data_IF_278177876540
#
_entry.id   IF_278177876540
#
_cell.length_a   1.000
_cell.length_b   1.000
_cell.length_c   1.000
_cell.angle_alpha   90.00
_cell.angle_beta   90.00
_cell.angle_gamma   90.00
#
_symmetry.space_group_name_H-M   'P 1'
#
loop_
_entity.id
_entity.type
_entity.pdbx_description
1 polymer ?
#
# COMPACT_ATOMS: atom_id res chain seq x y z
N UNK A 1 -21.19 23.98 -48.74
CA UNK A 1 -20.51 23.25 -47.94
C UNK A 1 -20.27 21.82 -47.07
N UNK A 2 -19.83 21.48 -47.13
CA UNK A 2 -19.99 19.81 -46.69
C UNK A 2 -19.63 19.53 -45.10
N UNK A 3 -20.84 19.61 -43.80
CA UNK A 3 -20.39 19.07 -42.63
C UNK A 3 -20.13 17.48 -42.35
N UNK A 4 -18.99 17.08 -42.46
CA UNK A 4 -19.05 15.61 -42.67
C UNK A 4 -20.04 15.48 -41.22
N UNK A 5 -20.83 14.51 -41.43
CA UNK A 5 -21.94 13.34 -40.06
C UNK A 5 -21.01 12.29 -39.25
N UNK A 6 -19.38 13.17 -39.09
CA UNK A 6 -18.96 12.18 -37.89
C UNK A 6 -18.81 12.74 -36.66
N UNK A 7 -19.93 13.41 -36.16
CA UNK A 7 -19.98 13.90 -34.81
C UNK A 7 -20.71 12.81 -34.05
N UNK A 8 -20.06 12.37 -33.24
CA UNK A 8 -20.14 10.44 -31.96
C UNK A 8 -21.05 11.45 -31.38
N UNK A 9 -21.60 11.19 -30.81
CA UNK A 9 -22.23 11.57 -28.97
C UNK A 9 -21.08 11.26 -28.66
N UNK A 10 -20.62 11.49 -27.04
CA UNK A 10 -19.67 11.19 -25.98
C UNK A 10 -20.65 10.00 -25.62
N UNK A 11 -20.95 8.78 -26.01
CA UNK A 11 -22.04 8.00 -25.51
C UNK A 11 -21.24 7.38 -24.19
N UNK A 12 -21.93 6.79 -23.36
CA UNK A 12 -22.37 5.77 -22.53
C UNK A 12 -22.69 6.52 -20.73
N UNK A 13 -22.31 7.27 -20.51
CA UNK A 13 -23.00 8.00 -19.00
C UNK A 13 -24.32 8.47 -18.86
N UNK A 14 -24.98 7.56 -18.06
CA UNK A 14 -26.57 7.63 -17.90
C UNK A 14 -26.38 9.29 -17.45
N UNK A 15 -27.55 9.97 -17.63
CA UNK A 15 -27.99 10.93 -17.38
C UNK A 15 -27.11 12.40 -17.92
N UNK A 16 -25.75 12.00 -18.59
CA UNK A 16 -24.84 13.64 -19.07
C UNK A 16 -25.47 13.94 -20.61
N UNK A 17 -25.32 15.42 -20.67
CA UNK A 17 -25.93 16.23 -21.56
C UNK A 17 -25.13 15.72 -22.56
N UNK A 18 -25.99 15.63 -23.75
CA UNK A 18 -25.41 15.00 -25.41
C UNK A 18 -24.79 16.45 -25.95
N UNK A 19 -23.34 15.94 -26.13
CA UNK A 19 -22.20 16.58 -26.44
C UNK A 19 -21.42 15.95 -27.83
N UNK A 20 -21.78 17.09 -28.66
CA UNK A 20 -21.13 16.25 -30.04
C UNK A 20 -19.25 16.26 -30.03
N UNK A 21 -18.82 15.40 -30.39
CA UNK A 21 -17.20 14.68 -30.54
C UNK A 21 -16.90 15.41 -31.98
N UNK A 22 -15.72 15.70 -32.17
CA UNK A 22 -14.80 15.45 -33.31
C UNK A 22 -13.89 15.19 -33.63
N UNK A 23 -13.67 13.79 -32.66
CA UNK A 23 -12.97 12.91 -32.12
C UNK A 23 -12.96 11.91 -33.52
N UNK A 24 -11.41 11.99 -34.39
CA UNK A 24 -11.61 10.66 -35.44
C UNK A 24 -10.94 9.86 -35.27
N UNK A 25 -10.12 9.90 -33.87
CA UNK A 25 -10.11 8.21 -33.56
C UNK A 25 -11.11 7.53 -32.37
N UNK A 26 -11.48 6.40 -32.29
CA UNK A 26 -12.11 5.39 -31.28
C UNK A 26 -11.11 4.91 -30.29
N UNK A 27 -11.43 5.66 -29.27
CA UNK A 27 -10.73 4.97 -27.75
C UNK A 27 -11.19 3.46 -28.17
N UNK A 28 -10.69 2.72 -27.04
CA UNK A 28 -10.24 1.04 -27.08
C UNK A 28 -10.75 1.00 -25.74
N UNK A 29 -10.25 2.09 -25.00
CA UNK A 29 -9.94 1.99 -23.63
C UNK A 29 -11.47 2.54 -22.79
N UNK A 30 -11.94 2.48 -22.02
CA UNK A 30 -12.49 3.24 -21.17
C UNK A 30 -11.82 4.30 -20.45
N UNK A 31 -11.75 5.67 -20.10
CA UNK A 31 -11.07 6.07 -18.90
C UNK A 31 -11.54 5.15 -17.59
N UNK A 32 -10.87 5.00 -16.32
CA UNK A 32 -10.63 4.38 -15.31
C UNK A 32 -11.19 4.97 -14.56
N UNK A 33 -11.57 4.26 -13.29
CA UNK A 33 -12.06 5.17 -11.92
C UNK A 33 -10.68 5.96 -11.37
N UNK A 34 -11.28 7.35 -11.32
CA UNK A 34 -9.92 8.56 -10.94
C UNK A 34 -9.39 8.22 -9.61
N UNK A 35 -10.26 7.49 -8.95
CA UNK A 35 -10.31 7.42 -7.56
C UNK A 35 -9.58 5.60 -7.22
N UNK A 36 -9.61 5.10 -8.10
CA UNK A 36 -9.12 3.52 -8.17
C UNK A 36 -7.95 3.69 -7.60
N UNK A 37 -6.55 4.22 -7.55
CA UNK A 37 -5.66 4.08 -6.94
C UNK A 37 -5.57 4.32 -5.18
N UNK A 38 -6.47 4.89 -4.76
CA UNK A 38 -6.56 5.38 -3.32
C UNK A 38 -7.60 4.22 -2.99
N UNK A 39 -8.54 3.65 -3.57
CA UNK A 39 -9.36 2.68 -3.26
C UNK A 39 -8.56 1.41 -2.93
N UNK A 40 -8.53 1.25 -4.39
CA UNK A 40 -7.75 0.14 -4.37
C UNK A 40 -6.76 -0.63 -3.28
N UNK A 41 -5.72 0.49 -3.23
CA UNK A 41 -4.79 0.41 -2.52
C UNK A 41 -5.01 0.20 -0.66
N UNK A 42 -6.23 0.96 -0.46
CA UNK A 42 -6.91 0.48 0.79
C UNK A 42 -7.52 -0.52 1.10
N UNK A 43 -8.14 -0.96 -0.15
CA UNK A 43 -8.98 -2.42 -0.04
C UNK A 43 -8.03 -3.17 -0.18
N UNK A 44 -6.73 -3.35 -0.64
CA UNK A 44 -5.74 -4.48 -0.44
C UNK A 44 -5.00 -4.46 0.67
N UNK A 45 -5.23 -3.07 1.42
CA UNK A 45 -4.81 -2.93 2.92
C UNK A 45 -5.29 -4.04 3.46
N UNK A 46 -6.83 -3.69 3.96
CA UNK A 46 -7.64 -4.62 4.90
C UNK A 46 -7.97 -5.57 4.34
N UNK A 47 -8.28 -5.57 3.25
CA UNK A 47 -8.25 -7.24 2.75
C UNK A 47 -10.05 -7.07 2.42
N UNK A 48 -10.43 -5.97 1.73
CA UNK A 48 -11.88 -6.22 1.53
C UNK A 48 -12.49 -7.62 0.60
N UNK A 49 -13.90 -8.48 1.26
CA UNK A 49 -14.56 -9.51 0.31
C UNK A 49 -14.30 -8.96 -1.28
N UNK A 50 -14.29 -7.72 -1.72
CA UNK A 50 -14.59 -7.52 -3.59
C UNK A 50 -13.32 -7.68 -3.82
N UNK A 51 -12.04 -6.94 -3.07
CA UNK A 51 -10.83 -6.86 -3.14
C UNK A 51 -10.21 -8.57 -3.43
N UNK A 52 -10.49 -9.38 -2.33
CA UNK A 52 -10.15 -10.70 -2.47
C UNK A 52 -10.94 -11.40 -3.58
N UNK A 53 -11.81 -11.30 -3.68
CA UNK A 53 -12.96 -11.64 -5.00
C UNK A 53 -11.94 -11.62 -6.11
N UNK A 54 -12.06 -10.14 -6.62
CA UNK A 54 -11.25 -9.84 -7.48
C UNK A 54 -9.38 -10.56 -7.69
N UNK A 55 -8.76 -10.66 -6.70
CA UNK A 55 -7.42 -11.15 -6.35
C UNK A 55 -7.34 -13.03 -6.97
N UNK A 56 -8.57 -13.85 -6.76
CA UNK A 56 -8.29 -14.75 -6.54
C UNK A 56 -9.28 -15.42 -7.90
N UNK A 57 -9.73 -14.59 -8.39
CA UNK A 57 -10.17 -14.66 -10.12
C UNK A 57 -9.00 -14.18 -11.21
N UNK A 58 -7.84 -13.17 -10.33
CA UNK A 58 -6.50 -13.07 -10.98
C UNK A 58 -5.51 -13.76 -11.34
N UNK A 59 -5.60 -14.41 -9.46
CA UNK A 59 -4.41 -15.35 -9.38
C UNK A 59 -4.51 -17.18 -9.87
N UNK A 60 -5.93 -17.39 -9.56
CA UNK A 60 -6.37 -18.62 -10.17
C UNK A 60 -5.79 -19.62 -8.60
N UNK A 61 -6.78 -20.80 -8.89
CA UNK A 61 -7.36 -21.65 -7.37
C UNK A 61 -5.83 -22.13 -6.88
N UNK A 62 -4.44 -21.69 -7.28
CA UNK A 62 -3.24 -22.11 -6.32
C UNK A 62 -2.49 -21.41 -5.46
N UNK A 63 -3.18 -19.49 -5.27
CA UNK A 63 -2.72 -18.87 -4.78
C UNK A 63 -3.43 -18.51 -3.36
N UNK A 64 -2.59 -18.44 -2.15
CA UNK A 64 -3.14 -17.27 -1.14
C UNK A 64 -3.39 -16.14 -1.40
N UNK A 65 -4.06 -16.06 -1.26
CA UNK A 65 -4.74 -14.33 -1.69
C UNK A 65 -4.40 -13.63 0.01
N UNK A 66 -3.45 -12.88 0.37
CA UNK A 66 -3.24 -12.37 1.72
C UNK A 66 -3.20 -10.78 1.42
N UNK A 67 -4.01 -10.10 2.39
CA UNK A 67 -4.02 -8.56 2.70
C UNK A 67 -2.54 -8.04 3.00
N UNK A 68 -3.18 -6.55 2.88
CA UNK A 68 -1.87 -6.23 3.36
C UNK A 68 -1.79 -6.18 5.09
N UNK A 69 -2.63 -5.54 5.41
CA UNK A 69 -2.89 -6.13 7.07
C UNK A 69 -2.41 -7.63 7.52
N UNK A 70 -2.70 -8.75 6.69
CA UNK A 70 -2.55 -10.55 6.88
C UNK A 70 -0.86 -10.40 6.95
N UNK A 71 -0.01 -9.76 6.01
CA UNK A 71 1.53 -9.69 5.52
C UNK A 71 2.05 -8.94 6.76
N UNK A 72 1.05 -8.34 7.75
CA UNK A 72 1.95 -7.45 8.27
C UNK A 72 2.18 -8.18 9.80
N UNK A 73 0.85 -8.67 9.68
CA UNK A 73 1.00 -9.86 11.23
C UNK A 73 1.52 -11.08 10.79
N UNK A 74 1.90 -11.67 9.74
CA UNK A 74 2.50 -12.85 9.36
C UNK A 74 4.31 -12.22 9.47
N UNK A 75 4.38 -11.16 9.17
CA UNK A 75 6.16 -10.69 9.53
C UNK A 75 6.28 -10.64 10.65
N UNK A 76 5.16 -10.01 11.77
CA UNK A 76 5.53 -9.68 12.93
C UNK A 76 5.61 -10.78 13.85
N UNK A 77 4.95 -12.21 13.51
CA UNK A 77 4.57 -13.63 14.46
C UNK A 77 5.55 -14.39 14.00
N UNK A 78 6.03 -15.16 14.71
CA UNK A 78 5.61 -15.44 16.42
C UNK A 78 6.84 -14.53 16.71
N UNK A 79 6.11 -13.78 17.86
CA UNK A 79 6.84 -12.92 18.91
C UNK A 79 7.65 -14.01 19.78
N UNK A 80 8.78 -14.02 20.10
CA UNK A 80 9.33 -15.05 20.92
C UNK A 80 10.35 -14.04 22.05
N UNK A 81 10.11 -14.43 23.06
CA UNK A 81 10.95 -14.41 24.14
C UNK A 81 12.33 -14.92 24.03
N UNK A 82 13.66 -14.33 24.80
CA UNK A 82 14.49 -14.61 24.52
C UNK A 82 15.64 -16.04 24.60
N UNK A 83 14.30 -16.86 25.71
CA UNK A 83 14.39 -17.89 26.15
C UNK A 83 13.69 -19.21 25.28
N UNK A 84 12.76 -18.40 24.17
CA UNK A 84 12.04 -19.29 23.53
C UNK A 84 11.37 -20.11 24.37
N UNK A 85 10.70 -20.02 25.29
CA UNK A 85 9.86 -20.76 25.83
C UNK A 85 8.90 -20.45 25.72
N UNK A 86 8.40 -19.29 25.31
CA UNK A 86 7.41 -18.46 25.48
C UNK A 86 6.98 -17.78 24.09
N UNK A 87 5.77 -17.81 23.21
CA UNK A 87 6.00 -17.24 21.94
C UNK A 87 4.21 -16.65 21.80
N UNK A 88 4.30 -15.64 21.75
CA UNK A 88 2.99 -15.02 21.03
C UNK A 88 2.50 -14.67 19.58
N UNK A 89 1.46 -15.39 18.53
CA UNK A 89 0.75 -15.14 17.52
C UNK A 89 0.06 -14.68 17.23
N UNK A 90 0.58 -13.68 16.59
CA UNK A 90 -1.05 -12.96 15.74
C UNK A 90 -1.69 -13.11 14.80
N UNK A 91 -3.31 -13.56 13.90
CA UNK A 91 -3.76 -13.68 13.34
C UNK A 91 -5.02 -13.07 13.37
N UNK A 92 -6.17 -13.48 11.98
CA UNK A 92 -7.03 -13.14 11.75
C UNK A 92 -7.29 -11.80 11.81
N UNK A 93 -6.79 -10.78 11.12
CA UNK A 93 -7.47 -9.38 11.55
C UNK A 93 -8.76 -9.20 10.96
N UNK A 94 -9.60 -8.77 11.58
CA UNK A 94 -11.18 -8.40 11.08
C UNK A 94 -11.79 -6.85 12.01
N UNK A 95 -12.83 -6.37 10.86
CA UNK A 95 -13.03 -5.30 11.65
C UNK A 95 -14.89 -5.20 11.63
N UNK A 96 -15.10 -4.44 13.23
CA UNK A 96 -16.42 -4.15 13.14
C UNK A 96 -16.44 -3.42 12.52
N UNK A 97 -18.03 -3.16 12.51
CA UNK A 97 -18.57 -2.17 11.84
C UNK A 97 -18.78 -0.57 12.32
N UNK A 98 -18.35 0.20 11.33
CA UNK A 98 -18.07 1.74 11.87
C UNK A 98 -19.09 2.68 12.57
N UNK A 99 -18.62 2.85 13.47
CA UNK A 99 -19.70 3.12 14.77
C UNK A 99 -20.55 4.76 14.64
N UNK A 100 -20.13 5.53 13.59
CA UNK A 100 -20.99 6.56 13.58
C UNK A 100 -20.88 6.77 12.09
N UNK A 101 -21.51 7.42 11.08
CA UNK A 101 -21.59 7.89 9.66
C UNK A 101 -21.00 8.84 9.20
N UNK A 102 -20.15 8.85 8.26
CA UNK A 102 -19.37 10.51 7.77
C UNK A 102 -19.80 11.62 8.44
N UNK A 103 -21.27 11.93 8.14
CA UNK A 103 -21.72 13.31 8.47
C UNK A 103 -21.97 13.57 10.15
N UNK A 104 -22.10 12.41 10.60
CA UNK A 104 -22.25 12.70 11.88
C UNK A 104 -20.54 12.74 12.66
N UNK A 105 -19.38 12.11 11.88
CA UNK A 105 -18.16 11.81 12.17
C UNK A 105 -17.41 13.87 12.05
N UNK A 106 -18.31 14.36 11.07
CA UNK A 106 -17.60 15.73 10.75
C UNK A 106 -18.69 16.82 11.62
N UNK A 107 -19.76 16.42 12.07
CA UNK A 107 -20.25 17.17 12.95
C UNK A 107 -19.77 16.90 13.96
N UNK A 108 -19.54 16.04 14.79
CA UNK A 108 -19.00 15.76 16.54
C UNK A 108 -17.93 16.45 16.42
N UNK A 109 -17.22 16.24 15.36
CA UNK A 109 -15.53 16.68 15.50
C UNK A 109 -15.00 15.29 15.99
N UNK A 110 -15.01 13.65 15.60
CA UNK A 110 -14.62 12.87 15.72
C UNK A 110 -14.12 12.17 14.79
N UNK A 111 -13.15 10.85 14.87
CA UNK A 111 -12.60 10.40 13.51
C UNK A 111 -13.72 9.04 12.85
N UNK A 112 -13.59 8.92 11.70
CA UNK A 112 -14.14 8.03 10.93
C UNK A 112 -13.78 6.43 11.15
N UNK A 113 -13.81 5.68 11.51
CA UNK A 113 -12.93 4.36 12.14
C UNK A 113 -13.90 3.23 12.66
N UNK A 114 -13.45 2.17 12.26
CA UNK A 114 -13.77 0.67 12.90
C UNK A 114 -13.16 0.07 13.76
N UNK A 115 -13.16 -0.81 15.03
CA UNK A 115 -12.80 -1.00 15.56
C UNK A 115 -11.86 -2.54 15.15
N UNK A 116 -10.74 -2.31 14.68
CA UNK A 116 -9.75 -3.90 14.46
C UNK A 116 -9.58 -4.67 15.76
N UNK A 117 -10.08 -6.04 15.17
CA UNK A 117 -9.50 -6.91 16.51
C UNK A 117 -8.60 -8.26 15.65
N UNK A 118 -7.86 -8.76 16.32
CA UNK A 118 -7.25 -9.68 15.63
C UNK A 118 -7.42 -10.99 16.78
N UNK A 119 -6.76 -12.16 16.63
CA UNK A 119 -6.85 -13.55 17.18
C UNK A 119 -5.58 -13.34 17.38
N UNK A 120 -5.09 -13.42 19.14
CA UNK A 120 -4.08 -13.63 19.70
C UNK A 120 -3.87 -15.11 20.37
N UNK A 121 -2.90 -15.65 19.70
CA UNK A 121 -2.20 -16.85 20.68
C UNK A 121 -1.04 -17.07 21.35
N UNK A 122 -1.07 -17.35 22.67
CA UNK A 122 0.01 -17.05 22.88
C UNK A 122 0.08 -18.65 23.79
N UNK A 123 1.16 -19.16 23.46
CA UNK A 123 2.25 -20.43 23.62
C UNK A 123 3.30 -20.50 24.39
N UNK A 124 2.98 -21.20 25.51
CA UNK A 124 3.61 -22.03 26.54
C UNK A 124 4.27 -23.12 26.94
N UNK A 125 5.84 -22.70 26.05
CA UNK A 125 6.28 -24.08 25.29
C UNK A 125 6.86 -25.20 26.73
N UNK A 126 7.18 -24.28 28.13
CA UNK A 126 7.26 -25.29 29.07
C UNK A 126 5.70 -26.28 29.50
N UNK A 127 4.82 -25.34 29.99
CA UNK A 127 3.93 -25.86 30.35
C UNK A 127 2.78 -26.74 29.16
N UNK A 128 2.72 -26.28 28.34
CA UNK A 128 2.85 -26.83 26.92
C UNK A 128 0.74 -26.35 27.04
N UNK A 129 1.07 -25.21 27.83
CA UNK A 129 -0.16 -24.41 27.96
C UNK A 129 -0.57 -23.51 26.91
N UNK A 130 -1.84 -23.31 25.53
CA UNK A 130 -2.05 -22.62 24.72
C UNK A 130 -3.46 -21.85 24.95
N UNK A 131 -3.25 -20.48 25.36
CA UNK A 131 -4.56 -19.62 25.29
C UNK A 131 -4.96 -18.66 24.22
N UNK A 132 -5.98 -18.85 23.19
CA UNK A 132 -6.13 -18.23 22.23
C UNK A 132 -7.71 -17.11 22.97
N UNK A 133 -7.22 -15.92 22.41
CA UNK A 133 -8.14 -14.77 22.85
C UNK A 133 -8.08 -13.86 21.72
N UNK A 134 -9.44 -13.19 20.92
CA UNK A 134 -9.34 -12.21 20.64
C UNK A 134 -9.16 -10.83 20.85
N UNK A 135 -8.56 -10.00 20.71
CA UNK A 135 -7.55 -9.16 21.06
C UNK A 135 -8.46 -7.57 20.52
N UNK A 136 -8.65 -6.28 20.84
CA UNK A 136 -8.72 -5.51 20.18
C UNK A 136 -7.48 -4.55 20.55
N UNK A 137 -6.89 -4.53 18.94
CA UNK A 137 -5.67 -3.55 18.33
C UNK A 137 -5.81 -2.13 18.47
N UNK A 138 -7.13 -1.38 18.38
CA UNK A 138 -7.69 -0.40 18.02
C UNK A 138 -8.53 0.06 17.42
N UNK A 139 -8.80 1.42 17.19
CA UNK A 139 -10.16 1.90 16.17
C UNK A 139 -8.99 2.49 14.57
N UNK A 140 -9.16 2.09 13.97
CA UNK A 140 -8.51 1.90 12.65
C UNK A 140 -9.35 2.89 11.83
N UNK A 141 -8.56 4.06 11.31
CA UNK A 141 -9.30 4.67 10.34
C UNK A 141 -9.65 4.57 9.50
N UNK A 142 -10.79 4.64 8.48
CA UNK A 142 -11.77 4.07 6.95
C UNK A 142 -11.71 5.20 6.34
N UNK A 143 -11.65 4.49 5.13
CA UNK A 143 -11.78 5.33 3.90
C UNK A 143 -13.17 5.64 3.66
N UNK A 144 -13.77 6.73 3.20
CA UNK A 144 -15.21 7.10 2.72
C UNK A 144 -14.88 6.46 1.14
N UNK A 145 -16.23 6.36 1.04
CA UNK A 145 -16.52 6.41 -0.84
C UNK A 145 -15.59 7.41 -1.49
N UNK A 146 -15.39 8.73 -1.04
CA UNK A 146 -14.84 10.04 -1.87
C UNK A 146 -13.32 9.21 -1.86
N UNK A 147 -12.47 8.36 -0.96
CA UNK A 147 -11.43 8.15 -1.28
C UNK A 147 -10.50 9.18 -0.22
N UNK A 148 -11.35 9.53 0.53
CA UNK A 148 -10.55 10.27 2.01
C UNK A 148 -11.01 9.81 3.63
N UNK A 149 -10.38 10.53 4.32
CA UNK A 149 -10.74 9.97 5.80
C UNK A 149 -10.97 11.53 6.51
N UNK A 150 -11.66 10.83 7.56
CA UNK A 150 -12.12 12.03 8.49
C UNK A 150 -11.52 11.62 9.99
N UNK A 151 -10.63 12.58 10.41
CA UNK A 151 -9.93 12.98 11.00
C UNK A 151 -10.04 14.04 12.12
N UNK A 152 -10.72 13.94 13.19
CA UNK A 152 -11.18 15.00 14.56
C UNK A 152 -12.09 15.62 13.47
N UNK A 153 -13.01 15.37 12.99
CA UNK A 153 -14.28 16.08 12.07
C UNK A 153 -13.89 16.52 9.95
N UNK A 154 -12.91 16.74 10.28
CA UNK A 154 -11.37 17.06 9.25
C UNK A 154 -11.80 16.16 8.35
N UNK A 155 -11.80 16.29 6.70
CA UNK A 155 -11.84 15.61 5.71
C UNK A 155 -10.10 15.79 5.11
N UNK A 156 -9.63 14.50 5.15
CA UNK A 156 -8.15 14.59 4.87
C UNK A 156 -7.67 13.38 3.80
N UNK A 157 -6.81 13.59 3.02
CA UNK A 157 -6.67 13.20 1.91
C UNK A 157 -4.99 12.38 2.10
N UNK A 158 -4.50 11.11 2.01
CA UNK A 158 -3.15 10.54 1.73
C UNK A 158 -2.98 10.63 0.68
N UNK A 159 -1.56 11.43 0.18
CA UNK A 159 -0.82 11.58 -0.63
C UNK A 159 0.06 10.48 -1.37
N UNK A 160 -0.16 9.76 -2.74
CA UNK A 160 0.85 8.80 -2.93
C UNK A 160 2.47 9.67 -3.15
N UNK A 161 3.16 9.22 -2.38
CA UNK A 161 4.67 9.75 -2.19
C UNK A 161 5.23 8.48 -3.52
N UNK A 162 6.08 9.82 -4.04
CA UNK A 162 7.66 8.96 -4.87
C UNK A 162 8.79 8.74 -4.30
N UNK A 163 8.62 7.31 -4.10
CA UNK A 163 10.42 7.43 -3.51
C UNK A 163 11.07 6.02 -4.09
N UNK A 164 12.30 5.94 -3.99
CA UNK A 164 13.06 5.29 -5.31
C UNK A 164 12.95 4.12 -4.52
N UNK A 165 12.62 2.69 -5.71
CA UNK A 165 12.73 1.66 -5.31
C UNK A 165 13.55 1.05 -4.24
N UNK A 166 13.48 -0.22 -3.45
CA UNK A 166 14.42 -1.33 -3.23
C UNK A 166 15.24 -1.25 -4.15
N UNK A 167 16.70 -1.68 -4.14
CA UNK A 167 17.40 -2.16 -4.99
C UNK A 167 18.70 -1.87 -5.21
N UNK A 168 19.50 -2.26 -6.47
CA UNK A 168 21.01 -1.93 -6.94
C UNK A 168 21.05 -0.97 -7.70
N UNK A 169 21.16 0.17 -7.38
CA UNK A 169 21.98 1.54 -7.96
C UNK A 169 23.19 1.54 -8.48
N UNK A 170 23.60 1.45 -9.77
CA UNK A 170 24.80 1.88 -10.44
C UNK A 170 25.17 3.20 -10.70
N UNK A 171 26.10 4.28 -10.79
CA UNK A 171 26.40 5.56 -10.98
C UNK A 171 27.52 5.74 -11.52
N UNK A 172 27.80 6.22 -12.60
CA UNK A 172 28.91 7.15 -13.33
C UNK A 172 29.32 8.72 -13.19
N UNK A 173 30.29 9.00 -12.25
CA UNK A 173 30.76 10.47 -12.05
C UNK A 173 31.70 10.86 -12.62
N UNK A 174 31.94 12.15 -13.20
CA UNK A 174 33.63 11.96 -14.05
C UNK A 174 34.46 12.74 -12.87
N UNK A 175 35.55 12.37 -12.18
CA UNK A 175 35.84 13.02 -11.49
C UNK A 175 37.12 14.50 -11.92
N UNK A 176 37.00 15.38 -11.63
CA UNK A 176 37.55 16.94 -11.83
C UNK A 176 38.62 17.16 -12.01
N UNK A 177 39.79 16.10 -10.92
CA UNK A 177 41.16 15.78 -10.99
C UNK A 177 41.30 15.62 -12.14
N UNK A 178 41.10 13.90 -12.32
CA UNK A 178 42.11 13.56 -13.46
C UNK A 178 40.98 13.05 -14.58
N UNK A 179 40.05 13.47 -14.75
CA UNK A 179 39.09 13.39 -15.83
C UNK A 179 38.32 12.07 -16.36
N UNK A 180 38.68 11.08 -15.54
CA UNK A 180 38.18 9.62 -15.37
C UNK A 180 36.79 9.44 -14.92
N UNK A 181 35.88 8.96 -15.90
CA UNK A 181 35.02 7.67 -14.88
C UNK A 181 35.15 7.33 -13.64
N UNK A 182 33.81 7.79 -12.56
CA UNK A 182 34.24 6.91 -11.10
C UNK A 182 33.11 6.18 -11.29
N UNK A 183 32.97 4.70 -10.94
CA UNK A 183 31.69 4.27 -10.60
C UNK A 183 31.47 4.17 -9.35
N UNK A 184 30.13 4.01 -8.87
CA UNK A 184 29.58 3.42 -7.68
C UNK A 184 27.99 3.26 -7.46
N UNK A 185 27.98 1.72 -6.73
CA UNK A 185 27.10 1.08 -6.48
C UNK A 185 26.27 0.99 -5.32
N UNK A 186 25.28 1.63 -4.88
CA UNK A 186 24.32 1.78 -3.96
C UNK A 186 23.19 0.53 -4.28
N UNK A 187 23.39 -0.09 -2.76
CA UNK A 187 22.66 -0.90 -2.29
C UNK A 187 21.87 -0.46 -1.12
N UNK A 188 20.04 -0.03 -1.63
CA UNK A 188 19.13 0.40 -1.05
C UNK A 188 18.33 -0.87 -0.74
N UNK A 189 18.43 -1.29 1.02
CA UNK A 189 17.15 -1.74 1.43
C UNK A 189 15.99 -1.25 1.53
N UNK A 190 15.33 -2.02 1.75
CA UNK A 190 13.31 -1.60 2.20
C UNK A 190 13.29 -1.20 3.10
N UNK A 191 14.26 -1.74 4.11
CA UNK A 191 14.52 -1.55 5.78
C UNK A 191 15.94 -1.60 5.72
N UNK A 192 16.57 -0.86 6.74
CA UNK A 192 17.63 -1.69 7.37
C UNK A 192 19.12 0.24 7.00
N UNK A 193 20.11 -0.35 6.95
CA UNK A 193 21.57 0.34 6.75
C UNK A 193 21.64 0.15 5.39
N UNK A 194 21.85 1.60 4.61
CA UNK A 194 22.46 1.35 3.05
C UNK A 194 24.34 0.68 3.35
N UNK A 195 24.87 0.44 2.02
CA UNK A 195 25.58 -0.25 2.03
C UNK A 195 26.08 0.26 0.47
N UNK A 196 27.46 1.03 0.53
CA UNK A 196 27.78 1.92 -0.83
C UNK A 196 29.24 0.86 -1.10
N UNK A 197 29.41 0.97 -2.50
CA UNK A 197 30.80 0.79 -2.90
C UNK A 197 30.94 1.96 -4.39
N UNK A 198 32.34 2.43 -4.17
CA UNK A 198 32.80 3.22 -4.78
C UNK A 198 34.49 2.80 -4.97
N UNK A 199 34.90 3.26 -6.84
CA UNK A 199 35.92 3.05 -6.84
C UNK A 199 36.37 4.24 -7.07
N UNK A 200 37.67 4.38 -6.32
CA UNK A 200 38.14 5.95 -6.18
C UNK A 200 39.28 6.26 -7.33
N UNK A 201 39.89 7.78 -7.18
CA UNK A 201 40.79 7.97 -8.53
C UNK A 201 41.79 7.41 -8.27
N UNK A 202 42.05 6.52 -7.19
CA UNK A 202 43.34 6.02 -6.83
C UNK A 202 43.34 4.30 -7.21
N UNK A 203 42.33 3.71 -8.24
CA UNK A 203 41.91 2.78 -8.92
C UNK A 203 41.84 1.45 -7.54
N UNK A 204 41.39 2.21 -6.29
CA UNK A 204 41.02 1.46 -4.95
C UNK A 204 39.47 1.20 -4.75
N UNK A 205 38.94 0.68 -4.26
CA UNK A 205 37.50 -0.14 -4.33
C UNK A 205 37.25 0.32 -2.57
N UNK A 206 36.31 1.17 -2.31
CA UNK A 206 35.91 1.44 -1.16
C UNK A 206 35.03 0.86 -0.92
N UNK A 207 34.32 0.79 0.91
CA UNK A 207 33.27 0.55 0.81
C UNK A 207 32.73 1.16 1.90
N UNK A 208 31.57 1.69 2.35
CA UNK A 208 30.87 2.30 3.58
C UNK A 208 29.76 2.02 3.46
N UNK A 209 29.05 2.09 4.68
CA UNK A 209 28.26 1.61 5.70
C UNK A 209 27.23 2.33 6.37
N UNK A 210 26.34 2.60 5.84
CA UNK A 210 25.30 3.74 6.70
C UNK A 210 26.48 4.92 6.58
N UNK A 211 26.53 5.69 5.56
CA UNK A 211 27.98 6.87 5.14
C UNK A 211 28.98 6.54 6.18
N UNK A 212 29.25 5.64 6.84
CA UNK A 212 30.30 5.77 7.11
C UNK A 212 31.18 4.80 6.94
#
# INVERSE_FOLDING_TARGET
MAVSRQTKAVAGIPGASERYSFAKISEPIPVPGLLDLQRDSFAWLIGTPEWRARRAEELGDESQVTSGLEDILAELSPIEDYSQKMSLTLSEPWFDSVKNTVDECKDKDINYSAPLYVTAEFTNRETGEIKSQTVFIGDFPMMTDKGTFIVNGTERVVVSQLVRSPGVYFDETIDKSTERPLHSVKIIPSRGAWLEFDVDKRDTVGVRIDRK
#
